data_IF_015876903142
#
_entry.id   IF_015876903142
#
_cell.length_a   1.000
_cell.length_b   1.000
_cell.length_c   1.000
_cell.angle_alpha   90.00
_cell.angle_beta   90.00
_cell.angle_gamma   90.00
#
_symmetry.space_group_name_H-M   'P 1'
#
loop_
_entity.id
_entity.type
_entity.pdbx_description
1 polymer ?
#
# COMPACT_ATOMS: atom_id res chain seq x y z
N UNK A 1 -17.77 7.89 -7.70
CA UNK A 1 -18.02 8.04 -6.13
C UNK A 1 -17.49 9.41 -5.84
N UNK A 2 -16.91 10.38 -6.44
CA UNK A 2 -16.59 11.63 -5.65
C UNK A 2 -17.26 12.95 -6.03
N UNK A 3 -18.85 12.74 -7.24
CA UNK A 3 -19.35 13.79 -7.29
C UNK A 3 -19.98 14.42 -6.69
N UNK A 4 -20.18 14.71 -5.59
CA UNK A 4 -20.26 15.80 -3.98
C UNK A 4 -18.75 16.29 -3.63
N UNK A 5 -17.66 15.67 -4.27
CA UNK A 5 -16.05 16.03 -3.33
C UNK A 5 -15.28 16.51 -4.37
N UNK A 6 -15.59 17.65 -5.12
CA UNK A 6 -14.79 18.28 -6.40
C UNK A 6 -12.84 18.53 -5.68
N UNK A 7 -12.79 19.15 -4.52
CA UNK A 7 -11.60 19.41 -3.94
C UNK A 7 -10.99 18.18 -3.82
N UNK A 8 -11.76 16.98 -3.14
CA UNK A 8 -11.10 15.75 -2.58
C UNK A 8 -10.31 15.22 -3.97
N UNK A 9 -11.46 15.26 -5.28
CA UNK A 9 -11.05 14.63 -6.89
C UNK A 9 -10.29 15.35 -7.05
N UNK A 10 -9.57 16.65 -6.65
CA UNK A 10 -8.65 17.38 -7.20
C UNK A 10 -7.61 16.97 -6.49
N UNK A 11 -7.20 16.98 -5.44
CA UNK A 11 -6.27 16.58 -4.27
C UNK A 11 -5.78 14.62 -5.20
N UNK A 12 -7.22 14.40 -5.59
CA UNK A 12 -6.68 12.60 -5.39
C UNK A 12 -6.43 12.47 -7.11
N UNK A 13 -6.52 13.27 -7.62
CA UNK A 13 -5.69 13.11 -9.47
C UNK A 13 -4.60 13.07 -9.51
N UNK A 14 -4.42 12.26 -10.31
CA UNK A 14 -2.72 11.73 -10.46
C UNK A 14 -2.09 12.75 -11.22
N UNK A 15 -2.06 13.74 -11.41
CA UNK A 15 -1.47 15.13 -12.04
C UNK A 15 -0.92 15.67 -10.36
N UNK A 16 -2.41 15.71 -9.68
CA UNK A 16 -1.90 16.41 -8.29
C UNK A 16 -1.00 15.79 -7.25
N UNK A 17 -0.87 14.52 -7.74
CA UNK A 17 -0.28 13.01 -6.72
C UNK A 17 1.04 13.30 -7.28
N UNK A 18 1.48 13.57 -8.51
CA UNK A 18 3.11 13.40 -9.15
C UNK A 18 3.60 14.88 -8.67
N UNK A 19 2.72 15.75 -8.17
CA UNK A 19 3.31 16.81 -7.88
C UNK A 19 3.54 17.47 -6.93
N UNK A 20 3.30 16.42 -5.65
CA UNK A 20 4.24 16.24 -4.49
C UNK A 20 5.91 16.19 -4.27
N UNK A 21 6.88 16.59 -3.74
CA UNK A 21 8.28 16.76 -4.22
C UNK A 21 8.56 15.93 -3.72
N UNK A 22 8.41 14.30 -3.81
CA UNK A 22 8.89 12.97 -3.28
C UNK A 22 8.66 12.47 -4.48
N UNK A 23 10.37 11.64 -4.81
CA UNK A 23 10.61 11.05 -6.00
C UNK A 23 9.53 9.72 -6.58
N UNK A 24 9.38 9.36 -5.42
CA UNK A 24 8.20 8.08 -5.61
C UNK A 24 6.63 8.62 -6.66
N UNK A 25 6.41 10.00 -5.98
CA UNK A 25 5.02 10.09 -5.99
C UNK A 25 5.16 10.31 -8.16
N UNK A 26 6.07 11.16 -8.38
CA UNK A 26 6.80 11.23 -9.92
C UNK A 26 6.46 9.72 -10.37
N UNK A 27 6.88 8.67 -10.00
CA UNK A 27 6.65 7.46 -10.56
C UNK A 27 5.09 7.06 -10.77
N UNK A 28 3.88 7.25 -9.85
CA UNK A 28 2.87 7.38 -9.96
C UNK A 28 2.16 7.02 -11.54
N UNK A 29 1.56 5.78 -11.99
CA UNK A 29 1.31 6.04 -13.57
C UNK A 29 0.00 5.89 -13.59
N UNK A 30 -0.70 5.69 -12.32
CA UNK A 30 -2.39 4.94 -12.35
C UNK A 30 -2.88 5.49 -10.77
N UNK A 31 -3.94 5.94 -10.91
CA UNK A 31 -4.49 6.35 -9.16
C UNK A 31 -6.32 5.56 -10.03
N UNK A 32 -6.63 5.01 -9.17
CA UNK A 32 -8.57 4.72 -9.32
C UNK A 32 -9.06 4.91 -7.64
N UNK A 33 -9.96 4.85 -7.54
CA UNK A 33 -11.38 4.80 -6.57
C UNK A 33 -11.69 3.59 -6.42
N UNK A 34 -11.39 2.41 -5.59
CA UNK A 34 -12.52 1.68 -5.46
C UNK A 34 -13.16 1.38 -4.40
N UNK A 35 -14.45 0.48 -4.45
CA UNK A 35 -15.59 0.13 -3.38
C UNK A 35 -14.95 -0.66 -2.33
N UNK A 36 -14.92 -0.61 -1.39
CA UNK A 36 -13.89 -0.90 -0.32
C UNK A 36 -14.55 -2.37 0.07
N UNK A 37 -15.79 -2.52 0.00
CA UNK A 37 -16.48 -3.91 -0.01
C UNK A 37 -16.06 -4.70 -1.44
N UNK A 38 -15.84 -4.56 -2.10
CA UNK A 38 -14.78 -5.67 -2.97
C UNK A 38 -13.21 -5.78 -2.21
N UNK A 39 -12.88 -5.18 -2.31
CA UNK A 39 -11.30 -5.74 -1.63
C UNK A 39 -11.04 -6.98 -1.04
N UNK A 40 -10.42 -7.90 -1.22
CA UNK A 40 -10.00 -9.16 -0.97
C UNK A 40 -9.47 -9.40 0.14
N UNK A 41 -9.61 -9.47 1.21
CA UNK A 41 -8.93 -9.87 3.13
C UNK A 41 -9.22 -10.94 3.08
N UNK A 42 -7.64 -11.59 2.88
CA UNK A 42 -7.91 -13.28 3.57
C UNK A 42 -6.52 -13.22 4.48
N UNK A 43 -6.64 -14.09 5.91
CA UNK A 43 -5.49 -14.19 6.17
C UNK A 43 -4.37 -15.63 5.80
N UNK A 44 -4.61 -16.06 4.33
CA UNK A 44 -3.73 -17.00 3.78
C UNK A 44 -3.01 -16.01 2.64
N UNK A 45 -3.35 -14.80 2.26
CA UNK A 45 -2.41 -13.45 1.75
C UNK A 45 -1.40 -13.49 2.87
N UNK A 46 -1.71 -13.56 4.26
CA UNK A 46 -0.89 -12.42 5.38
C UNK A 46 0.31 -13.88 5.53
N UNK A 47 0.03 -14.89 5.50
CA UNK A 47 0.55 -16.44 5.91
C UNK A 47 1.89 -16.38 4.52
N UNK A 48 1.51 -15.72 3.01
CA UNK A 48 2.18 -15.63 1.98
C UNK A 48 3.58 -15.01 2.53
N UNK A 49 3.61 -13.64 3.32
CA UNK A 49 4.38 -13.25 4.15
C UNK A 49 6.06 -14.08 4.19
N UNK A 50 5.74 -15.39 4.39
CA UNK A 50 6.35 -16.42 5.46
C UNK A 50 7.08 -17.38 4.62
N UNK A 51 6.41 -16.79 3.12
CA UNK A 51 7.33 -17.47 2.07
C UNK A 51 8.23 -16.83 1.23
N UNK A 52 9.61 -18.02 0.70
CA UNK A 52 10.39 -17.41 0.10
C UNK A 52 10.38 -16.44 -1.11
N UNK A 53 10.26 -15.28 -1.61
CA UNK A 53 10.43 -14.43 -2.63
C UNK A 53 11.95 -13.64 -2.96
N UNK A 54 12.35 -13.14 -4.01
CA UNK A 54 13.29 -11.95 -3.90
C UNK A 54 12.86 -10.89 -3.31
N UNK A 55 14.08 -10.04 -2.56
CA UNK A 55 13.56 -8.86 -1.82
C UNK A 55 14.87 -8.32 -2.69
N UNK A 56 14.93 -6.83 -2.51
CA UNK A 56 15.78 -5.52 -2.93
C UNK A 56 16.06 -5.04 -1.56
N UNK A 57 16.53 -4.73 -0.61
CA UNK A 57 17.25 -3.65 0.15
C UNK A 57 18.81 -2.80 -0.05
N UNK A 58 18.87 -1.70 -0.92
CA UNK A 58 19.33 -0.61 -1.33
C UNK A 58 20.44 -0.78 -1.62
N UNK A 59 20.96 -2.29 -2.20
CA UNK A 59 22.90 -2.37 -2.88
C UNK A 59 22.48 -3.18 -4.20
N UNK A 60 20.81 -2.84 -4.47
CA UNK A 60 20.73 -3.60 -6.43
C UNK A 60 20.98 -4.88 -6.04
N UNK A 61 21.38 -5.75 -5.85
CA UNK A 61 21.43 -7.49 -5.84
C UNK A 61 20.63 -8.02 -5.80
N UNK A 62 19.46 -7.41 -4.45
CA UNK A 62 18.87 -8.62 -4.22
C UNK A 62 19.30 -10.37 -3.52
N UNK A 63 17.96 -10.76 -3.04
CA UNK A 63 18.31 -11.44 -2.10
C UNK A 63 16.80 -12.69 -2.25
N UNK A 64 16.76 -14.35 -2.25
CA UNK A 64 15.77 -14.76 -2.42
C UNK A 64 15.86 -15.39 -1.17
N UNK A 65 14.00 -15.22 -0.29
CA UNK A 65 14.30 -15.62 0.97
C UNK A 65 13.31 -15.18 1.37
N UNK A 66 13.21 -15.54 2.89
CA UNK A 66 11.57 -14.97 3.56
C UNK A 66 11.94 -13.21 3.90
N UNK A 67 10.75 -12.66 4.17
CA UNK A 67 10.65 -11.14 4.15
C UNK A 67 11.15 -10.60 5.78
N UNK A 68 12.07 -9.81 5.45
CA UNK A 68 13.21 -9.34 7.05
C UNK A 68 11.67 -8.64 7.51
N UNK A 69 10.79 -8.15 7.34
CA UNK A 69 9.35 -7.39 8.04
C UNK A 69 8.95 -8.72 8.99
N UNK A 70 9.01 -10.19 8.23
CA UNK A 70 8.26 -10.96 9.20
C UNK A 70 9.02 -11.49 10.42
N UNK A 71 8.59 -11.26 11.52
CA UNK A 71 8.95 -11.51 13.11
C UNK A 71 9.41 -10.19 13.13
N UNK A 72 9.59 -8.92 12.68
CA UNK A 72 10.42 -7.91 12.95
C UNK A 72 9.83 -6.55 13.17
N UNK A 73 9.10 -6.41 12.15
CA UNK A 73 7.87 -5.11 12.50
C UNK A 73 6.51 -5.71 12.76
N UNK A 74 6.37 -4.35 13.74
CA UNK A 74 4.51 -4.31 14.74
C UNK A 74 3.87 -4.18 13.15
N UNK A 75 3.56 -3.86 12.07
CA UNK A 75 2.82 -4.12 11.37
C UNK A 75 2.75 -5.07 9.95
N UNK A 76 4.07 -6.46 10.40
CA UNK A 76 3.93 -7.95 9.97
C UNK A 76 4.19 -8.87 10.13
N UNK A 77 3.50 -9.72 10.02
CA UNK A 77 3.45 -11.02 10.69
C UNK A 77 4.12 -11.80 11.52
N UNK A 78 3.90 -12.17 13.00
CA UNK A 78 2.75 -12.16 13.39
C UNK A 78 2.00 -11.40 14.37
N UNK A 79 2.30 -9.78 14.25
CA UNK A 79 2.61 -9.11 14.34
C UNK A 79 1.75 -7.70 13.91
N UNK A 80 0.99 -8.21 12.94
CA UNK A 80 -0.20 -7.24 11.79
C UNK A 80 -1.69 -7.50 12.17
N UNK A 81 -2.16 -6.51 12.06
CA UNK A 81 -3.94 -7.17 12.53
C UNK A 81 -4.02 -8.07 11.67
N UNK A 82 -5.02 -8.74 12.42
CA UNK A 82 -5.80 -10.07 12.03
C UNK A 82 -6.54 -9.70 10.74
N UNK A 83 -7.07 -10.61 9.81
CA UNK A 83 -7.44 -10.44 8.58
C UNK A 83 -9.36 -9.61 8.71
N UNK A 84 -9.78 -10.28 9.80
CA UNK A 84 -11.28 -9.65 10.34
C UNK A 84 -11.25 -8.31 10.69
N UNK A 85 -9.84 -8.19 11.66
CA UNK A 85 -9.60 -6.42 11.60
C UNK A 85 -9.96 -5.74 10.57
N UNK A 86 -8.98 -6.23 9.38
CA UNK A 86 -8.72 -5.50 8.75
C UNK A 86 -10.23 -4.78 7.90
N UNK A 87 -10.46 -6.15 7.70
CA UNK A 87 -11.95 -5.99 7.34
C UNK A 87 -12.89 -5.28 7.39
N UNK A 88 -13.08 -5.00 9.02
CA UNK A 88 -13.81 -3.95 9.89
C UNK A 88 -12.93 -2.44 9.65
N UNK A 89 -11.95 -2.32 9.86
CA UNK A 89 -11.73 -1.09 8.97
C UNK A 89 -11.91 -0.56 7.29
N UNK A 90 -11.47 -1.56 6.84
CA UNK A 90 -12.48 -1.32 5.15
C UNK A 90 -14.06 -0.88 5.17
N UNK A 91 -14.64 -1.51 6.28
CA UNK A 91 -16.10 -1.35 6.06
C UNK A 91 -16.54 -0.46 6.45
N UNK A 92 -15.51 0.58 7.35
CA UNK A 92 -15.53 2.59 7.71
C UNK A 92 -15.35 3.47 6.68
N UNK A 93 -14.84 2.65 5.38
CA UNK A 93 -14.38 3.52 4.64
C UNK A 93 -15.53 3.66 3.46
N UNK A 94 -15.51 4.81 3.00
CA UNK A 94 -16.53 4.88 1.40
C UNK A 94 -16.08 4.88 0.46
N UNK A 95 -14.37 4.80 0.25
CA UNK A 95 -14.08 4.70 -1.13
C UNK A 95 -12.58 4.20 -0.19
N UNK A 96 -11.92 3.39 -1.71
CA UNK A 96 -10.00 2.88 -1.42
C UNK A 96 -9.79 3.89 -2.27
N UNK A 97 -8.31 4.14 -2.38
CA UNK A 97 -8.13 5.09 -3.11
C UNK A 97 -6.47 4.17 -3.58
N UNK A 98 -6.26 3.84 -4.79
CA UNK A 98 -5.47 2.83 -5.25
C UNK A 98 -4.70 3.28 -6.21
N UNK A 99 -3.00 3.50 -5.98
CA UNK A 99 -1.83 3.67 -6.50
C UNK A 99 -1.35 3.19 -6.98
N UNK A 100 -0.90 3.08 -8.38
CA UNK A 100 0.23 2.43 -8.65
C UNK A 100 1.52 2.95 -9.82
N UNK A 101 2.36 2.56 -9.55
CA UNK A 101 3.72 2.82 -10.12
C UNK A 101 3.64 2.47 -11.77
N UNK A 102 4.60 2.83 -12.86
CA UNK A 102 5.19 2.53 -13.88
C UNK A 102 5.91 1.35 -13.25
N UNK A 103 6.25 0.16 -14.12
CA UNK A 103 7.56 -0.95 -13.81
C UNK A 103 8.65 0.15 -14.55
N UNK A 104 9.17 -0.26 -13.11
CA UNK A 104 10.80 0.00 -12.47
C UNK A 104 11.61 -0.74 -12.17
N UNK A 105 12.81 -0.27 -12.34
CA UNK A 105 13.95 -1.69 -11.47
C UNK A 105 13.56 -1.79 -10.26
N UNK A 106 13.86 -3.15 -9.74
CA UNK A 106 13.27 -3.26 -8.51
C UNK A 106 14.03 -2.77 -7.06
N UNK A 107 15.01 -2.22 -7.20
CA UNK A 107 15.98 -1.32 -6.53
C UNK A 107 15.05 0.14 -6.38
N UNK A 108 14.33 0.71 -7.61
CA UNK A 108 13.43 2.05 -7.88
C UNK A 108 11.99 1.63 -7.61
N UNK A 109 11.69 0.84 -7.67
CA UNK A 109 9.85 0.66 -7.66
C UNK A 109 9.12 0.64 -5.74
N UNK A 110 10.57 -0.18 -5.21
CA UNK A 110 10.11 -0.33 -3.84
C UNK A 110 10.61 0.53 -2.86
N UNK A 111 11.00 1.66 -3.16
CA UNK A 111 11.62 2.86 -2.48
C UNK A 111 10.17 2.68 -1.43
N UNK A 112 10.58 2.24 0.29
CA UNK A 112 9.18 2.17 1.00
C UNK A 112 9.26 3.65 1.93
N UNK A 113 10.15 3.96 2.09
CA UNK A 113 10.61 5.22 2.70
C UNK A 113 9.84 6.55 2.32
N UNK A 114 10.12 6.48 0.24
CA UNK A 114 9.25 7.58 -0.10
C UNK A 114 7.84 7.52 -0.21
N UNK A 115 7.25 5.88 -0.28
CA UNK A 115 5.88 5.55 0.02
C UNK A 115 5.59 5.83 0.95
N UNK A 116 6.21 5.81 1.99
CA UNK A 116 5.57 6.46 3.51
C UNK A 116 5.18 7.79 3.41
N UNK A 117 6.11 8.59 3.34
CA UNK A 117 6.60 9.96 3.04
C UNK A 117 5.41 10.30 2.27
N UNK A 118 4.95 10.21 0.78
CA UNK A 118 3.89 10.38 0.36
C UNK A 118 2.43 9.85 0.74
N UNK A 119 2.34 8.91 1.46
CA UNK A 119 1.06 8.25 2.32
C UNK A 119 0.67 9.22 3.40
N UNK A 120 1.83 9.56 3.90
CA UNK A 120 1.75 10.27 5.26
C UNK A 120 0.67 11.48 4.71
N UNK A 121 1.68 12.20 3.61
CA UNK A 121 1.84 13.46 3.31
C UNK A 121 -0.19 13.87 2.52
N UNK A 122 0.12 12.72 1.83
CA UNK A 122 -1.29 12.70 1.33
C UNK A 122 -2.47 12.40 2.41
N UNK A 123 -2.49 11.76 3.14
CA UNK A 123 -3.48 11.80 4.55
C UNK A 123 -3.29 12.92 5.10
N UNK A 124 -2.51 13.72 5.49
CA UNK A 124 -2.50 14.83 6.15
C UNK A 124 -3.35 16.23 5.43
N UNK A 125 -3.19 15.68 4.04
CA UNK A 125 -3.91 17.17 3.36
C UNK A 125 -5.28 16.68 3.03
N UNK A 126 -5.48 15.85 2.95
CA UNK A 126 -7.46 14.78 3.36
C UNK A 126 -7.64 15.29 4.30
N UNK A 127 -6.79 14.64 5.46
CA UNK A 127 -7.93 15.18 6.99
C UNK A 127 -7.69 16.31 6.86
N UNK A 128 -6.77 17.15 6.61
CA UNK A 128 -7.17 18.98 6.69
C UNK A 128 -8.07 19.69 5.69
N UNK A 129 -8.69 18.91 4.54
CA UNK A 129 -9.75 18.98 3.37
C UNK A 129 -11.18 18.59 4.75
N UNK A 130 -11.07 17.03 4.62
CA UNK A 130 -12.53 16.39 5.41
C UNK A 130 -12.75 16.29 6.90
N UNK A 131 -11.72 16.76 7.45
CA UNK A 131 -11.60 16.33 8.60
C UNK A 131 -10.91 15.33 9.57
N UNK A 132 -10.18 15.43 10.87
CA UNK A 132 -9.47 14.64 11.09
C UNK A 132 -10.25 12.90 11.07
N UNK A 133 -9.77 12.23 10.73
CA UNK A 133 -9.88 10.68 11.09
C UNK A 133 -11.21 10.31 8.99
N UNK A 134 -10.81 11.31 8.44
CA UNK A 134 -11.08 11.03 6.93
C UNK A 134 -10.12 9.86 6.18
N UNK A 135 -9.09 9.74 7.01
CA UNK A 135 -7.99 8.81 6.46
C UNK A 135 -8.17 7.36 7.20
N UNK A 136 -9.08 6.07 7.45
CA UNK A 136 -9.36 5.27 8.32
C UNK A 136 -7.99 4.60 8.60
N UNK A 137 -7.07 4.07 7.15
CA UNK A 137 -6.19 3.25 7.04
C UNK A 137 -5.02 3.60 5.98
N UNK A 138 -4.22 3.98 6.09
CA UNK A 138 -2.96 3.90 4.44
C UNK A 138 -2.61 2.44 4.91
N UNK A 139 -1.55 2.43 3.10
CA UNK A 139 -1.47 1.13 2.93
C UNK A 139 0.15 1.21 1.92
N UNK A 140 0.61 0.82 2.49
CA UNK A 140 2.21 0.28 1.68
C UNK A 140 2.53 -1.02 0.76
N UNK A 141 3.40 -0.88 -0.21
CA UNK A 141 3.87 -1.63 -0.74
C UNK A 141 4.92 -2.42 -0.12
N UNK A 142 5.73 -2.07 1.20
CA UNK A 142 6.54 -2.70 1.83
C UNK A 142 6.62 -2.51 3.17
N UNK A 143 7.42 -3.10 4.03
CA UNK A 143 7.66 -2.87 5.79
C UNK A 143 7.15 -0.94 6.21
N UNK A 144 7.01 -0.94 6.91
CA UNK A 144 6.53 0.25 7.47
C UNK A 144 7.78 0.76 8.10
N UNK A 145 8.19 2.58 7.76
CA UNK A 145 9.16 3.41 7.94
C UNK A 145 8.69 4.19 9.05
N UNK A 146 7.79 4.09 9.89
CA UNK A 146 7.36 5.03 11.05
C UNK A 146 8.38 5.90 12.22
N UNK A 147 9.19 4.32 11.88
CA UNK A 147 10.20 4.37 13.28
C UNK A 147 11.75 4.63 12.61
N UNK A 148 12.02 5.10 11.31
CA UNK A 148 13.47 4.61 10.65
C UNK A 148 13.88 6.25 11.41
N UNK A 149 15.38 5.99 12.02
CA UNK A 149 16.08 4.77 11.61
C UNK A 149 15.97 3.49 12.82
N UNK A 150 15.60 3.80 13.73
CA UNK A 150 14.74 3.06 14.71
C UNK A 150 14.11 1.63 14.35
N UNK A 151 14.76 0.86 14.68
CA UNK A 151 13.67 -0.45 14.61
C UNK A 151 12.86 -0.78 14.97
N UNK A 152 11.67 -1.12 14.62
CA UNK A 152 9.89 -2.04 14.89
C UNK A 152 10.68 -2.75 15.70
N UNK A 153 10.49 -3.15 17.47
CA UNK A 153 10.93 -4.11 17.88
C UNK A 153 9.63 -5.38 18.08
N UNK A 154 9.75 -6.21 17.01
CA UNK A 154 8.73 -7.45 17.12
C UNK A 154 7.98 -7.50 18.19
N UNK A 155 6.75 -7.23 18.01
CA UNK A 155 5.40 -7.68 19.22
C UNK A 155 5.52 -6.59 20.20
N UNK A 156 6.21 -5.45 19.61
CA UNK A 156 6.20 -4.12 20.76
C UNK A 156 4.99 -3.43 20.31
N UNK A 157 4.36 -2.30 21.10
CA UNK A 157 3.49 -1.65 20.46
C UNK A 157 4.16 -0.69 19.62
N UNK A 158 3.31 0.09 18.83
CA UNK A 158 3.83 0.97 17.55
C UNK A 158 3.79 2.23 18.62
N UNK A 159 5.31 2.98 18.67
CA UNK A 159 5.70 3.71 18.80
C UNK A 159 5.21 5.10 18.25
N UNK A 160 4.96 5.26 16.61
CA UNK A 160 4.09 6.20 15.92
C UNK A 160 2.54 5.83 15.37
N UNK A 161 1.74 5.51 16.11
CA UNK A 161 0.65 4.60 15.29
C UNK A 161 -0.19 5.22 14.50
N UNK A 162 0.12 6.57 14.30
CA UNK A 162 -0.77 7.84 13.38
C UNK A 162 0.34 7.61 12.40
N UNK A 163 1.46 7.28 12.33
CA UNK A 163 2.00 7.36 11.47
C UNK A 163 2.20 6.22 10.61
N UNK A 164 1.35 4.72 10.99
CA UNK A 164 1.81 3.87 10.84
C UNK A 164 1.35 3.19 9.36
N UNK A 165 1.98 2.64 8.45
CA UNK A 165 1.69 2.48 6.70
C UNK A 165 1.92 0.82 6.85
N UNK A 166 1.34 0.21 7.07
CA UNK A 166 1.60 -1.62 6.58
C UNK A 166 1.46 -1.73 5.31
N UNK A 167 2.06 -2.85 5.06
CA UNK A 167 1.72 -3.58 3.73
C UNK A 167 0.54 -3.92 3.52
N UNK A 168 -0.17 -3.81 2.10
CA UNK A 168 -1.39 -4.26 1.70
C UNK A 168 -1.38 -5.92 2.22
N UNK A 169 -0.26 -6.95 1.53
CA UNK A 169 -0.13 -7.99 1.45
C UNK A 169 0.13 -8.33 3.37
N UNK A 170 0.57 -7.83 4.13
CA UNK A 170 0.79 -7.87 5.63
C UNK A 170 -0.31 -7.67 6.29
N UNK A 171 -1.16 -6.82 5.35
CA UNK A 171 -2.59 -7.07 6.20
C UNK A 171 -3.63 -7.84 4.99
N UNK A 172 -3.34 -8.59 4.59
CA UNK A 172 -4.31 -9.58 3.94
C UNK A 172 -5.23 -9.32 2.59
N UNK A 173 -4.74 -8.21 2.24
CA UNK A 173 -5.29 -7.94 0.94
C UNK A 173 -4.97 -8.05 -0.35
N UNK A 174 -5.58 -8.89 -0.79
CA UNK A 174 -4.90 -9.89 -2.43
C UNK A 174 -4.98 -8.56 -3.14
N UNK A 175 -3.45 -7.95 -3.63
CA UNK A 175 -3.28 -7.23 -4.70
C UNK A 175 -3.10 -7.82 -5.54
N UNK A 176 -3.02 -9.32 -6.67
CA UNK A 176 -3.88 -9.70 -7.42
C UNK A 176 -4.85 -9.36 -7.85
N UNK A 177 -5.73 -9.89 -7.17
CA UNK A 177 -7.46 -9.76 -7.39
C UNK A 177 -7.45 -8.27 -7.55
N UNK A 178 -7.11 -7.09 -6.48
CA UNK A 178 -7.33 -6.04 -6.51
C UNK A 178 -7.22 -5.36 -8.06
N UNK A 179 -5.81 -5.73 -8.45
CA UNK A 179 -5.39 -5.17 -10.03
C UNK A 179 -6.30 -5.49 -10.94
N UNK A 180 -6.82 -7.07 -10.88
CA UNK A 180 -7.43 -7.68 -11.87
C UNK A 180 -9.12 -6.64 -11.41
N UNK A 181 -9.49 -6.96 -10.72
CA UNK A 181 -10.59 -5.92 -10.50
C UNK A 181 -10.68 -4.54 -11.33
N UNK A 182 -9.67 -3.45 -10.78
CA UNK A 182 -9.36 -2.62 -11.50
C UNK A 182 -9.27 -2.20 -12.47
N UNK A 183 -8.56 -3.42 -13.03
CA UNK A 183 -8.38 -3.61 -15.11
C UNK A 183 -9.98 -3.49 -15.43
N UNK A 184 -11.12 -4.69 -15.06
CA UNK A 184 -12.11 -4.57 -15.45
C UNK A 184 -12.75 -2.98 -14.99
N UNK A 185 -12.61 -2.59 -14.04
CA UNK A 185 -13.76 -1.66 -13.66
C UNK A 185 -13.15 0.03 -14.60
N UNK A 186 -11.52 0.09 -14.96
CA UNK A 186 -11.83 0.79 -15.55
C UNK A 186 -11.51 0.64 -17.19
N UNK A 187 -11.12 -0.73 -17.40
CA UNK A 187 -10.72 -0.53 -18.76
C UNK A 187 -9.25 -0.80 -18.88
N UNK A 188 -8.67 -0.33 -18.31
CA UNK A 188 -7.17 -0.43 -18.16
C UNK A 188 -6.22 -1.37 -17.72
N UNK A 189 -6.18 -2.20 -18.80
CA UNK A 189 -5.50 -4.08 -18.40
C UNK A 189 -4.06 -3.81 -18.26
N UNK A 190 -3.46 -2.36 -18.07
CA UNK A 190 -2.13 -2.14 -17.37
C UNK A 190 -2.00 -2.37 -15.42
N UNK A 191 -3.27 -2.23 -15.59
CA UNK A 191 -3.58 -2.71 -13.54
C UNK A 191 -3.50 -4.32 -13.58
N UNK A 192 -1.81 -4.07 -13.11
CA UNK A 192 -1.49 -5.61 -12.77
C UNK A 192 -0.44 -5.91 -12.25
N UNK A 193 -0.14 -6.71 -11.03
CA UNK A 193 1.10 -7.05 -10.02
C UNK A 193 2.20 -7.71 -11.86
N UNK A 194 3.44 -7.22 -11.37
CA UNK A 194 4.63 -7.84 -12.48
C UNK A 194 5.24 -8.80 -11.39
N UNK A 195 4.73 -9.06 -10.03
CA UNK A 195 5.12 -10.23 -9.40
C UNK A 195 4.42 -10.67 -8.17
N UNK A 196 4.47 -12.13 -7.82
CA UNK A 196 3.54 -12.45 -6.62
C UNK A 196 4.83 -13.05 -5.56
N UNK A 197 4.54 -12.81 -4.50
CA UNK A 197 5.06 -13.63 -3.07
C UNK A 197 4.88 -14.84 -3.59
N UNK A 198 5.58 -15.82 -3.41
CA UNK A 198 5.71 -17.29 -2.82
C UNK A 198 5.79 -18.19 -4.17
N UNK A 199 5.61 -17.22 -5.95
CA UNK A 199 5.43 -18.19 -6.84
C UNK A 199 6.47 -18.33 -7.40
N UNK A 200 7.69 -17.21 -6.94
CA UNK A 200 9.53 -17.16 -7.58
C UNK A 200 9.74 -18.59 -7.45
N UNK A 201 11.04 -18.87 -7.89
CA UNK A 201 12.39 -19.69 -7.71
C UNK A 201 12.91 -18.95 -7.57
N UNK A 202 14.48 -19.39 -7.20
CA UNK A 202 15.97 -18.35 -7.09
C UNK A 202 16.16 -18.04 -8.48
N UNK A 203 15.77 -18.80 -9.58
CA UNK A 203 15.75 -18.60 -10.84
C UNK A 203 15.37 -17.82 -11.58
N UNK A 204 14.29 -17.43 -11.28
CA UNK A 204 13.43 -15.96 -11.66
C UNK A 204 13.18 -14.85 -10.94
N UNK A 205 14.44 -14.33 -10.84
CA UNK A 205 14.84 -13.05 -10.34
C UNK A 205 13.59 -11.98 -11.49
N UNK A 206 12.64 -11.57 -10.77
CA UNK A 206 12.35 -10.18 -11.30
C UNK A 206 13.38 -9.09 -11.85
N UNK A 207 12.79 -8.46 -12.81
CA UNK A 207 13.67 -7.38 -13.37
C UNK A 207 13.27 -6.18 -13.26
N UNK A 208 12.04 -6.13 -13.31
CA UNK A 208 11.48 -5.13 -13.04
C UNK A 208 9.73 -5.40 -12.22
N UNK A 209 9.60 -3.91 -11.70
CA UNK A 209 8.23 -3.93 -10.39
C UNK A 209 7.33 -3.19 -10.99
N UNK A 210 6.39 -3.19 -10.29
CA UNK A 210 5.23 -2.26 -10.30
C UNK A 210 5.05 -2.01 -8.62
N UNK A 211 4.72 -0.99 -8.19
CA UNK A 211 4.42 -1.03 -6.35
C UNK A 211 2.91 -0.21 -6.52
N UNK A 212 1.96 -0.96 -5.53
CA UNK A 212 0.63 -0.94 -5.29
C UNK A 212 0.65 -0.69 -3.77
N UNK A 213 0.14 0.74 -4.28
CA UNK A 213 -0.12 1.22 -2.38
C UNK A 213 -1.46 2.08 -2.09
N UNK A 214 -2.30 2.10 -0.98
CA UNK A 214 -3.74 2.31 -0.85
C UNK A 214 -4.15 3.38 0.24
N UNK A 215 -5.26 3.72 0.12
CA UNK A 215 -6.13 5.03 1.50
C UNK A 215 -7.14 4.04 1.61
N UNK A 216 -7.70 4.20 2.46
CA UNK A 216 -9.27 3.87 3.31
C UNK A 216 -9.85 5.03 3.19
N UNK A 217 -10.42 5.62 2.50
CA UNK A 217 -11.23 7.41 3.29
C UNK A 217 -12.54 6.86 3.58
N UNK A 218 -13.19 7.92 4.62
CA UNK A 218 -14.25 7.88 4.67
C UNK A 218 -14.84 9.42 4.07
N UNK A 219 -15.45 9.65 3.41
CA UNK A 219 -15.75 10.97 2.91
C UNK A 219 -17.13 12.09 3.68
N UNK A 220 -17.34 11.17 4.58
CA UNK A 220 -18.24 12.41 5.84
C UNK A 220 -19.53 12.52 5.12
N UNK A 221 -20.57 13.26 5.74
CA UNK A 221 -21.72 13.41 5.13
C UNK A 221 -21.70 14.70 4.19
N UNK A 222 -22.12 14.79 2.78
CA UNK A 222 -22.30 15.54 2.23
C UNK A 222 -22.97 16.95 2.77
N UNK A 223 -22.59 17.92 3.20
CA UNK A 223 -22.87 19.29 2.91
C UNK A 223 -24.09 20.02 2.19
#
# INVERSE_FOLDING_TARGET
>A
LLDGFPKLSEILSLDRIRFYPISWAKKIARVALFPPEMVVVDSRIQDMCSLPFWTYYGDGEGSFGRCAGVGAFSCCPPFNLPAEKVRLKLDKADVFLVMQTSPGPMTSGGDPGAQFQLLNRLAADIDDLMGKGAVVQKFGGGPCFACYPESCEGGGACKAPHLKVPSLEGMGICVDQLCKDLALLTGDGDWKITWIKGFGTPDQKPKKMKATVGLALRLGEKG
#
